data_IF_546916738398
#
_entry.id   IF_546916738398
#
_cell.length_a   1.000
_cell.length_b   1.000
_cell.length_c   1.000
_cell.angle_alpha   90.00
_cell.angle_beta   90.00
_cell.angle_gamma   90.00
#
_symmetry.space_group_name_H-M   'P 1'
#
loop_
_entity.id
_entity.type
_entity.pdbx_description
1 polymer ?
#
# COMPACT_ATOMS: atom_id res chain seq x y z
N UNK A 1 3.31 -0.21 48.42
CA UNK A 1 3.89 -0.54 47.18
C UNK A 1 2.10 -0.93 45.81
N UNK A 2 1.99 0.28 45.33
CA UNK A 2 0.98 -0.72 44.47
C UNK A 2 1.45 -0.98 43.07
N UNK A 3 1.65 -2.64 43.25
CA UNK A 3 1.90 -3.14 42.05
C UNK A 3 0.72 -2.99 41.02
N UNK A 4 0.88 -2.33 39.73
CA UNK A 4 0.33 -2.15 38.52
C UNK A 4 0.90 -3.33 37.76
N UNK A 5 -0.35 -4.47 37.61
CA UNK A 5 -0.58 -5.77 36.57
C UNK A 5 -0.28 -5.31 35.41
N UNK A 6 0.42 -4.73 34.30
CA UNK A 6 0.40 -4.15 32.75
C UNK A 6 -0.30 -6.40 31.94
N UNK A 7 -1.62 -5.99 32.03
CA UNK A 7 -2.02 -7.25 31.07
C UNK A 7 -1.64 -6.45 29.74
N UNK A 8 -0.66 -6.82 28.70
CA UNK A 8 -0.47 -6.76 27.49
C UNK A 8 -1.35 -7.90 26.45
N UNK A 9 -2.53 -8.00 26.74
CA UNK A 9 -3.05 -8.14 25.60
C UNK A 9 -3.63 -7.60 24.59
N UNK A 10 -2.58 -7.48 23.23
CA UNK A 10 -3.03 -6.93 22.07
C UNK A 10 -3.50 -8.01 21.60
N UNK A 11 -5.12 -7.96 21.80
CA UNK A 11 -5.55 -8.79 20.90
C UNK A 11 -6.06 -8.34 19.59
N UNK A 12 -5.19 -8.44 18.64
CA UNK A 12 -5.24 -7.92 17.73
C UNK A 12 -6.87 -8.37 16.52
N UNK A 13 -7.20 -7.55 16.54
CA UNK A 13 -8.85 -8.73 16.09
C UNK A 13 -8.69 -8.74 14.55
N UNK A 14 -9.54 -9.30 13.92
CA UNK A 14 -9.68 -9.62 12.44
C UNK A 14 -10.17 -8.48 11.72
N UNK A 15 -9.23 -7.97 10.36
CA UNK A 15 -10.34 -7.33 9.81
C UNK A 15 -10.63 -7.75 9.26
N UNK A 16 -11.96 -6.86 8.66
CA UNK A 16 -13.42 -7.63 7.98
C UNK A 16 -13.66 -7.48 7.04
N UNK A 17 -14.27 -7.93 6.10
CA UNK A 17 -14.32 -7.67 4.20
C UNK A 17 -16.07 -6.92 4.61
N UNK A 18 -16.60 -6.40 3.68
CA UNK A 18 -17.74 -6.14 3.31
C UNK A 18 -19.02 -6.88 3.53
N UNK A 19 -18.57 -8.55 3.41
CA UNK A 19 -19.35 -9.50 3.82
C UNK A 19 -19.60 -9.83 5.43
N UNK A 20 -19.00 -9.10 6.40
CA UNK A 20 -18.56 -9.08 7.28
C UNK A 20 -18.07 -10.79 7.84
N UNK A 21 -16.46 -11.05 6.94
CA UNK A 21 -15.83 -12.12 7.01
C UNK A 21 -14.66 -11.59 7.46
N UNK A 22 -13.26 -12.59 7.97
CA UNK A 22 -12.33 -12.24 8.07
C UNK A 22 -12.02 -12.16 7.09
N UNK A 23 -10.70 -10.98 6.98
CA UNK A 23 -9.97 -10.92 5.55
C UNK A 23 -8.82 -12.02 5.43
N UNK A 24 -8.37 -12.76 4.44
CA UNK A 24 -7.50 -13.70 4.83
C UNK A 24 -6.63 -13.61 3.15
N UNK A 25 -5.31 -14.14 3.76
CA UNK A 25 -3.99 -13.94 3.00
C UNK A 25 -4.54 -15.13 1.54
N UNK A 26 -4.26 -14.80 0.21
CA UNK A 26 -4.28 -15.67 -0.34
C UNK A 26 -5.68 -15.39 -1.84
N UNK A 27 -6.86 -14.87 -1.26
CA UNK A 27 -7.90 -14.30 -2.44
C UNK A 27 -7.50 -13.13 -2.97
N UNK A 28 -8.46 -12.83 -3.88
CA UNK A 28 -8.15 -11.26 -4.54
C UNK A 28 -9.33 -10.46 -4.18
N UNK A 29 -8.98 -9.50 -3.43
CA UNK A 29 -9.88 -8.70 -2.65
C UNK A 29 -10.01 -6.97 -3.87
N UNK A 30 -10.83 -6.50 -3.76
CA UNK A 30 -10.76 -5.05 -4.46
C UNK A 30 -11.01 -3.66 -2.67
N UNK A 31 -10.04 -2.91 -3.09
CA UNK A 31 -10.40 -1.82 -2.09
C UNK A 31 -11.04 -0.67 -2.77
N UNK A 32 -12.04 -0.35 -2.05
CA UNK A 32 -13.39 0.18 -2.66
C UNK A 32 -12.72 1.42 -1.84
N UNK A 33 -13.07 2.87 -1.98
CA UNK A 33 -13.02 4.22 -1.42
C UNK A 33 -14.61 5.03 -1.81
N UNK A 34 -14.81 5.43 -0.30
CA UNK A 34 -16.36 6.38 -0.63
C UNK A 34 -15.76 7.29 -1.35
N UNK A 35 -17.11 7.29 -2.22
CA UNK A 35 -16.86 8.95 -2.78
C UNK A 35 -15.93 8.34 -4.11
N UNK A 36 -15.63 7.49 -4.10
CA UNK A 36 -14.36 7.34 -5.53
C UNK A 36 -14.80 5.85 -5.98
N UNK A 37 -14.05 5.53 -6.96
CA UNK A 37 -13.91 4.15 -7.36
C UNK A 37 -12.70 3.76 -6.44
N UNK A 38 -12.52 2.05 -6.67
CA UNK A 38 -11.57 1.55 -6.27
C UNK A 38 -9.94 1.86 -6.20
N UNK A 39 -9.20 0.84 -6.09
CA UNK A 39 -7.48 1.03 -6.06
C UNK A 39 -6.99 0.64 -7.62
N UNK A 40 -6.79 1.43 -8.26
CA UNK A 40 -5.86 1.04 -9.68
C UNK A 40 -4.64 1.34 -9.75
N UNK A 41 -4.15 1.37 -11.06
CA UNK A 41 -2.59 1.50 -11.40
C UNK A 41 -2.82 2.41 -12.62
N UNK A 42 -1.54 3.37 -12.54
CA UNK A 42 -1.64 4.66 -13.43
C UNK A 42 -0.38 5.45 -13.36
N UNK A 43 0.35 5.20 -14.66
CA UNK A 43 1.49 6.00 -15.50
C UNK A 43 1.90 6.83 -14.04
N UNK A 44 3.10 6.83 -13.93
CA UNK A 44 3.75 7.86 -12.78
C UNK A 44 4.02 8.90 -13.94
N UNK A 45 4.14 8.86 -14.82
CA UNK A 45 4.62 10.63 -15.71
C UNK A 45 3.98 10.48 -17.13
N UNK A 46 3.10 10.98 -17.86
CA UNK A 46 2.67 11.35 -18.83
C UNK A 46 3.84 11.16 -20.09
N UNK A 47 3.64 9.82 -20.71
CA UNK A 47 4.23 9.86 -21.41
C UNK A 47 5.36 8.31 -21.32
N UNK A 48 5.53 8.06 -19.99
CA UNK A 48 5.78 6.65 -19.39
C UNK A 48 4.86 5.74 -19.52
N UNK A 49 5.02 4.34 -19.67
CA UNK A 49 3.99 2.91 -19.49
C UNK A 49 4.19 2.64 -17.66
N UNK A 50 5.65 2.96 -17.41
CA UNK A 50 6.15 2.07 -16.64
C UNK A 50 7.38 3.56 -15.65
N UNK A 51 7.38 3.19 -14.41
CA UNK A 51 6.42 2.73 -13.57
C UNK A 51 5.16 2.84 -13.17
N UNK A 52 4.43 2.30 -12.88
CA UNK A 52 2.81 2.74 -12.19
C UNK A 52 3.13 2.96 -10.80
N UNK A 53 1.51 3.87 -10.42
CA UNK A 53 1.69 4.17 -9.28
C UNK A 53 0.00 3.68 -8.64
N UNK A 54 0.12 4.10 -7.61
CA UNK A 54 -1.14 3.04 -6.96
C UNK A 54 -2.13 4.54 -6.81
N UNK A 55 -3.10 4.22 -7.71
CA UNK A 55 -4.44 5.38 -7.75
C UNK A 55 -5.66 5.33 -7.31
N UNK A 56 -6.81 6.01 -7.54
CA UNK A 56 -7.60 6.00 -6.94
C UNK A 56 -8.72 5.98 -8.35
N UNK A 57 -9.98 5.47 -8.81
CA UNK A 57 -10.46 5.59 -10.10
C UNK A 57 -11.26 6.30 -9.75
N UNK A 58 -11.42 7.31 -10.34
CA UNK A 58 -12.33 8.64 -10.46
C UNK A 58 -14.07 8.42 -10.45
N UNK A 59 -14.64 7.02 -11.64
CA UNK A 59 -15.21 6.50 -11.47
C UNK A 59 -15.92 5.69 -10.71
N UNK A 60 -16.77 6.08 -9.40
CA UNK A 60 -17.13 5.15 -8.54
C UNK A 60 -17.56 3.47 -8.30
N UNK A 61 -18.36 3.37 -10.26
CA UNK A 61 -18.91 2.33 -10.41
C UNK A 61 -17.55 1.31 -10.96
N UNK A 62 -16.22 1.68 -10.97
CA UNK A 62 -15.09 1.07 -11.37
C UNK A 62 -14.78 0.73 -9.94
N UNK A 63 -14.55 -0.84 -9.92
CA UNK A 63 -13.64 -1.29 -8.59
C UNK A 63 -12.36 -1.19 -8.68
N UNK A 64 -11.40 -0.79 -9.98
CA UNK A 64 -9.96 -0.75 -9.79
C UNK A 64 -9.43 -2.06 -10.36
N UNK A 65 -8.63 -2.39 -9.78
CA UNK A 65 -7.56 -3.77 -9.67
C UNK A 65 -7.74 -4.82 -8.55
N UNK A 66 -8.08 -5.77 -8.62
CA UNK A 66 -7.92 -7.19 -7.54
C UNK A 66 -6.43 -6.82 -7.22
N UNK A 67 -6.49 -7.49 -5.71
CA UNK A 67 -5.08 -7.66 -4.76
C UNK A 67 -5.21 -8.59 -3.76
N UNK A 68 -4.05 -8.91 -3.14
CA UNK A 68 -3.73 -10.03 -2.47
C UNK A 68 -3.28 -9.15 -1.22
N UNK A 69 -3.63 -9.63 -0.15
CA UNK A 69 -2.98 -9.23 1.32
C UNK A 69 -1.84 -10.29 1.78
N UNK A 70 -0.63 -10.48 1.64
CA UNK A 70 0.31 -11.04 2.49
C UNK A 70 0.97 -10.78 3.56
N UNK A 71 1.02 -11.51 4.81
CA UNK A 71 1.36 -11.75 6.04
C UNK A 71 3.06 -10.74 5.47
N UNK A 72 3.78 -10.39 6.30
CA UNK A 72 5.09 -9.83 6.16
C UNK A 72 6.28 -10.83 6.26
N UNK A 73 6.01 -11.95 7.18
CA UNK A 73 6.04 -13.38 7.64
C UNK A 73 6.22 -14.30 6.48
N UNK A 74 7.15 -14.69 5.72
CA UNK A 74 7.50 -16.00 4.89
C UNK A 74 6.53 -16.73 4.91
N UNK A 75 5.62 -17.53 3.90
CA UNK A 75 5.13 -18.62 3.93
C UNK A 75 4.17 -19.09 5.18
N UNK A 76 3.78 -17.88 6.09
CA UNK A 76 2.32 -17.73 6.45
C UNK A 76 1.46 -17.44 5.89
N UNK A 77 0.14 -18.28 5.74
CA UNK A 77 -1.19 -17.75 5.36
C UNK A 77 -1.74 -17.22 6.45
N UNK A 78 -3.18 -17.11 6.22
CA UNK A 78 -4.03 -16.99 7.43
C UNK A 78 -4.85 -15.33 7.54
N UNK A 79 -5.64 -15.66 8.59
CA UNK A 79 -6.32 -14.15 8.94
C UNK A 79 -5.08 -13.25 9.21
N UNK A 80 -5.70 -12.19 8.39
CA UNK A 80 -5.57 -10.80 8.26
C UNK A 80 -5.82 -9.82 10.11
N UNK A 81 -5.28 -9.70 11.05
CA UNK A 81 -5.59 -8.97 11.94
C UNK A 81 -5.14 -7.13 11.66
N UNK A 82 -5.47 -6.36 12.90
CA UNK A 82 -4.98 -5.00 12.81
C UNK A 82 -4.00 -4.53 13.23
N UNK A 83 -2.95 -3.70 12.86
CA UNK A 83 -1.49 -3.60 13.00
C UNK A 83 -0.78 -4.76 12.80
N UNK A 84 -0.93 -5.88 11.93
CA UNK A 84 -0.40 -6.59 11.39
C UNK A 84 0.59 -5.86 9.90
N UNK A 85 1.96 -6.18 9.69
CA UNK A 85 2.15 -5.94 9.17
C UNK A 85 1.98 -6.55 7.30
N UNK A 86 1.92 -6.30 6.62
CA UNK A 86 1.44 -7.06 5.12
C UNK A 86 2.14 -6.46 3.93
N UNK A 87 2.34 -7.00 2.72
CA UNK A 87 2.84 -6.86 1.88
C UNK A 87 1.57 -6.89 1.16
N UNK A 88 1.12 -5.98 -0.14
CA UNK A 88 -0.32 -5.64 -1.15
C UNK A 88 0.48 -6.37 -1.91
N UNK A 89 0.18 -6.67 -2.77
CA UNK A 89 0.27 -7.34 -3.97
C UNK A 89 -1.19 -7.08 -4.90
N UNK A 90 -1.10 -6.54 -6.64
CA UNK A 90 -2.08 -6.23 -7.17
C UNK A 90 -1.90 -7.58 -7.89
N UNK A 91 -3.33 -8.56 -8.01
CA UNK A 91 -3.21 -10.05 -8.55
C UNK A 91 -2.89 -10.01 -10.07
N UNK A 92 -3.82 -9.22 -11.14
CA UNK A 92 -3.03 -9.28 -12.20
C UNK A 92 -2.04 -8.83 -12.70
N UNK A 93 -1.59 -9.23 -13.90
CA UNK A 93 0.06 -8.99 -14.39
C UNK A 93 -0.20 -7.59 -14.93
N UNK A 94 0.97 -6.93 -14.60
CA UNK A 94 1.22 -5.16 -15.34
C UNK A 94 2.22 -5.36 -16.59
N UNK A 95 1.69 -4.81 -17.09
CA UNK A 95 2.58 -4.54 -18.62
C UNK A 95 4.27 -4.28 -18.28
N UNK A 96 4.26 -4.03 -17.27
CA UNK A 96 5.57 -3.88 -16.88
C UNK A 96 6.72 -4.73 -16.80
N UNK A 97 5.88 -5.74 -16.72
CA UNK A 97 7.29 -7.27 -16.58
C UNK A 97 7.30 -7.80 -15.55
N UNK A 98 6.76 -6.93 -14.26
CA UNK A 98 7.47 -6.98 -13.27
C UNK A 98 6.37 -7.61 -12.11
N UNK A 99 6.18 -7.86 -10.73
CA UNK A 99 5.14 -8.00 -9.84
C UNK A 99 4.76 -7.10 -9.19
N UNK A 100 3.71 -6.57 -9.02
CA UNK A 100 3.06 -5.00 -8.68
C UNK A 100 2.54 -5.19 -7.14
N UNK A 101 3.54 -5.10 -6.32
CA UNK A 101 3.77 -5.12 -5.03
C UNK A 101 3.85 -3.73 -4.70
N UNK A 102 3.32 -3.22 -3.72
CA UNK A 102 3.51 -1.92 -3.07
C UNK A 102 4.15 -1.20 -2.55
N UNK A 103 5.05 -0.77 -3.12
CA UNK A 103 5.99 0.04 -2.11
C UNK A 103 6.30 1.37 -1.81
N UNK A 104 6.35 1.96 -0.75
CA UNK A 104 6.57 3.44 -0.49
C UNK A 104 8.13 3.88 -1.53
N UNK A 105 8.41 4.81 -2.43
CA UNK A 105 9.11 5.17 -2.75
C UNK A 105 9.16 6.79 -2.56
N UNK A 106 10.55 7.48 -2.09
CA UNK A 106 10.35 9.08 -2.30
C UNK A 106 10.93 9.51 -3.57
N UNK A 107 9.83 10.16 -4.13
CA UNK A 107 9.94 11.35 -5.51
C UNK A 107 10.19 12.11 -4.97
N UNK A 108 11.29 12.21 -5.38
CA UNK A 108 12.33 13.42 -5.51
C UNK A 108 11.19 14.39 -6.87
N UNK A 109 10.06 16.11 -6.04
CA UNK A 109 10.05 16.31 -7.23
C UNK A 109 10.90 17.53 -7.73
N UNK A 110 11.09 17.55 -9.11
CA UNK A 110 11.91 18.27 -9.76
C UNK A 110 11.64 19.72 -9.66
N UNK A 111 10.62 20.50 -9.01
CA UNK A 111 10.28 21.71 -8.49
C UNK A 111 11.07 22.26 -7.36
N UNK A 112 11.47 21.08 -6.53
CA UNK A 112 12.60 21.08 -5.64
C UNK A 112 13.47 20.06 -5.12
N UNK A 113 13.66 19.25 -5.88
CA UNK A 113 14.99 18.49 -6.31
C UNK A 113 15.46 17.44 -4.89
N UNK A 114 16.54 16.17 -5.34
CA UNK A 114 16.75 15.43 -4.27
C UNK A 114 17.63 16.30 -3.52
N UNK A 115 17.38 16.42 -2.28
CA UNK A 115 18.84 17.31 -0.95
C UNK A 115 19.39 16.03 -0.52
N UNK A 116 20.68 16.28 -0.55
CA UNK A 116 21.46 15.29 0.22
C UNK A 116 21.09 15.45 1.88
N UNK A 117 20.69 14.69 3.05
CA UNK A 117 20.89 14.94 4.29
C UNK A 117 21.78 15.95 4.77
N UNK A 118 21.18 17.20 5.16
CA UNK A 118 22.22 18.50 5.23
C UNK A 118 22.24 19.82 3.81
N UNK A 119 21.60 19.24 3.22
CA UNK A 119 21.34 20.36 2.18
C UNK A 119 21.00 21.80 2.93
N UNK A 120 21.21 22.75 2.84
CA UNK A 120 20.50 24.44 3.43
C UNK A 120 18.97 24.44 2.38
N UNK A 121 19.28 23.82 1.73
CA UNK A 121 17.46 24.14 0.91
C UNK A 121 16.47 23.13 1.05
N UNK A 122 16.79 22.06 1.95
CA UNK A 122 15.83 21.48 2.56
C UNK A 122 14.17 22.05 2.84
N UNK A 123 13.54 21.77 2.18
CA UNK A 123 12.08 22.39 3.00
C UNK A 123 11.83 21.25 4.31
N UNK A 124 11.15 22.69 4.87
CA UNK A 124 10.79 21.54 6.29
C UNK A 124 9.86 20.47 5.83
N UNK A 125 10.49 19.12 6.19
CA UNK A 125 10.03 17.91 6.04
C UNK A 125 8.10 17.83 6.06
N UNK A 126 8.52 17.63 4.39
CA UNK A 126 6.68 17.78 3.85
C UNK A 126 7.00 16.66 2.61
N UNK A 127 7.25 15.27 3.23
CA UNK A 127 7.54 14.06 2.54
C UNK A 127 6.72 13.80 1.94
N UNK A 128 5.98 13.92 0.64
CA UNK A 128 5.54 13.66 -0.06
C UNK A 128 5.82 11.73 -0.42
N UNK A 129 5.04 11.07 0.48
CA UNK A 129 5.19 9.77 0.34
C UNK A 129 4.59 8.61 -0.31
N UNK A 130 4.91 8.43 -2.02
CA UNK A 130 4.11 7.83 -2.77
C UNK A 130 4.07 6.15 -2.86
N UNK A 131 2.93 5.97 -2.97
CA UNK A 131 3.25 4.02 -3.43
C UNK A 131 2.92 4.02 -4.65
N UNK A 132 3.62 3.11 -5.19
CA UNK A 132 4.57 2.77 -6.82
C UNK A 132 4.50 1.28 -6.65
N UNK A 133 4.66 0.67 -7.31
CA UNK A 133 5.16 -0.78 -8.14
C UNK A 133 7.02 -0.24 -8.07
N UNK A 134 7.52 -1.61 -7.79
CA UNK A 134 9.05 -2.05 -7.69
C UNK A 134 9.67 -1.49 -8.71
N UNK A 135 10.76 -0.63 -8.51
CA UNK A 135 12.02 -0.55 -9.62
C UNK A 135 13.04 -0.94 -8.35
N UNK A 136 13.72 -2.23 -9.23
CA UNK A 136 14.79 -2.87 -9.12
C UNK A 136 16.23 -2.44 -8.08
N UNK A 137 16.46 -3.13 -7.44
CA UNK A 137 17.56 -2.56 -6.51
C UNK A 137 18.58 -2.61 -7.35
#
# INVERSE_FOLDING_TARGET
MISMIFSLSSCQSPVLDTDQLPLVTGPAYYILTVGRGGVNLSPATNNQTCPLDVSLEHNVLRNGLPLNFLLAIPNRGGVIRSSSDLNIKFSNTTTCGRPAVWQLVERCQWATGCFEPGDPREPGRGNDKQLVQDREV
#
